data_IF_794781610400
#
_entry.id   IF_794781610400
#
_cell.length_a   1.000
_cell.length_b   1.000
_cell.length_c   1.000
_cell.angle_alpha   90.00
_cell.angle_beta   90.00
_cell.angle_gamma   90.00
#
_symmetry.space_group_name_H-M   'P 1'
#
loop_
_entity.id
_entity.type
_entity.pdbx_description
1 polymer ?
#
# COMPACT_ATOMS: atom_id res chain seq x y z
N UNK A 1 -11.71 19.30 -21.74
CA UNK A 1 -10.52 19.11 -22.77
C UNK A 1 -10.25 17.67 -21.88
N UNK A 2 -9.78 17.04 -22.69
CA UNK A 2 -9.74 15.28 -22.12
C UNK A 2 -7.91 14.91 -22.95
N UNK A 3 -7.38 15.20 -21.96
CA UNK A 3 -5.73 14.92 -21.93
C UNK A 3 -5.40 13.36 -22.18
N UNK A 4 -6.38 12.34 -22.38
CA UNK A 4 -5.86 10.93 -22.04
C UNK A 4 -6.52 10.46 -23.57
N UNK A 5 -7.18 11.29 -24.56
CA UNK A 5 -7.65 10.88 -25.79
C UNK A 5 -6.82 11.09 -27.11
N UNK A 6 -6.43 12.44 -26.99
CA UNK A 6 -5.43 13.09 -27.94
C UNK A 6 -3.40 13.05 -27.71
N UNK A 7 -3.66 13.31 -26.69
CA UNK A 7 -2.06 13.63 -25.84
C UNK A 7 -1.20 12.44 -25.63
N UNK A 8 -1.80 11.51 -25.22
CA UNK A 8 -1.44 9.99 -24.69
C UNK A 8 -0.67 8.87 -25.53
N UNK A 9 -1.69 9.16 -27.06
CA UNK A 9 -1.17 8.55 -28.50
C UNK A 9 0.47 9.19 -28.97
N UNK A 10 0.27 10.42 -28.57
CA UNK A 10 1.56 11.02 -29.01
C UNK A 10 2.99 11.04 -28.21
N UNK A 11 2.73 10.74 -27.19
CA UNK A 11 3.20 10.28 -25.85
C UNK A 11 4.54 8.77 -26.17
N UNK A 12 3.30 8.05 -26.34
CA UNK A 12 3.55 6.48 -26.41
C UNK A 12 4.46 6.45 -27.72
N UNK A 13 4.71 6.74 -29.29
CA UNK A 13 5.77 6.56 -29.57
C UNK A 13 6.81 7.34 -29.04
N UNK A 14 7.04 8.39 -27.91
CA UNK A 14 8.17 8.34 -27.76
C UNK A 14 8.62 8.01 -26.73
N UNK A 15 8.20 7.30 -25.91
CA UNK A 15 8.73 6.31 -25.30
C UNK A 15 9.45 5.35 -25.62
N UNK A 16 9.19 4.99 -27.05
CA UNK A 16 9.78 4.05 -27.37
C UNK A 16 10.77 4.33 -28.30
N UNK A 17 10.92 5.50 -28.85
CA UNK A 17 12.16 6.31 -29.68
C UNK A 17 13.38 5.52 -29.11
N UNK A 18 14.12 5.68 -30.28
CA UNK A 18 15.53 4.91 -30.36
C UNK A 18 16.86 5.90 -29.28
N UNK A 19 16.40 7.36 -29.16
CA UNK A 19 17.18 8.32 -28.67
C UNK A 19 16.85 8.36 -27.29
N UNK A 20 17.81 8.30 -26.26
CA UNK A 20 17.33 8.06 -24.75
C UNK A 20 16.50 9.36 -24.37
N UNK A 21 17.46 10.37 -25.06
CA UNK A 21 16.78 12.42 -24.62
C UNK A 21 16.02 12.15 -24.95
N UNK A 22 15.07 11.81 -26.04
CA UNK A 22 13.99 11.87 -26.59
C UNK A 22 12.53 11.07 -25.20
N UNK A 23 13.02 10.05 -25.16
CA UNK A 23 12.39 8.85 -24.05
C UNK A 23 12.08 9.85 -22.57
N UNK A 24 13.87 10.25 -22.24
CA UNK A 24 13.72 11.03 -20.89
C UNK A 24 12.65 11.94 -20.69
N UNK A 25 12.72 13.02 -21.87
CA UNK A 25 11.50 14.09 -22.09
C UNK A 25 10.25 13.96 -22.06
N UNK A 26 9.68 12.90 -22.43
CA UNK A 26 8.97 12.26 -22.44
C UNK A 26 7.74 11.52 -21.06
N UNK A 27 8.96 11.03 -20.23
CA UNK A 27 8.90 11.08 -18.83
C UNK A 27 8.80 12.16 -18.04
N UNK A 28 9.24 13.12 -18.21
CA UNK A 28 9.11 14.67 -17.63
C UNK A 28 7.62 15.06 -18.00
N UNK A 29 7.91 14.67 -19.25
CA UNK A 29 6.40 15.48 -19.78
C UNK A 29 4.93 14.89 -19.42
N UNK A 30 5.07 13.67 -19.19
CA UNK A 30 3.65 12.82 -18.43
C UNK A 30 3.74 13.15 -17.06
N UNK A 31 5.28 13.16 -16.12
CA UNK A 31 4.92 13.82 -15.16
C UNK A 31 4.18 15.42 -14.87
N UNK A 32 4.46 15.42 -15.30
CA UNK A 32 3.92 17.05 -15.53
C UNK A 32 2.94 17.33 -15.73
N UNK A 33 1.93 16.73 -16.62
CA UNK A 33 0.60 16.08 -17.07
C UNK A 33 -0.27 15.80 -16.02
N UNK A 34 0.79 14.70 -15.25
CA UNK A 34 -0.08 14.10 -14.24
C UNK A 34 0.10 14.49 -12.77
N UNK A 35 0.58 15.93 -12.62
CA UNK A 35 0.79 16.55 -11.32
C UNK A 35 -0.81 17.37 -11.03
N UNK A 36 -1.62 16.43 -10.21
CA UNK A 36 -2.98 16.56 -10.20
C UNK A 36 -4.07 16.09 -10.22
N UNK A 37 -3.50 15.12 -11.28
CA UNK A 37 -4.45 13.89 -12.10
C UNK A 37 -4.41 12.43 -12.22
N UNK A 38 -3.15 12.27 -11.44
CA UNK A 38 -2.30 10.96 -12.08
C UNK A 38 -3.36 9.96 -12.52
N UNK A 39 -3.72 9.62 -13.56
CA UNK A 39 -4.38 7.98 -13.85
C UNK A 39 -3.61 7.00 -13.55
N UNK A 40 -4.31 6.13 -13.94
CA UNK A 40 -3.31 4.57 -13.34
C UNK A 40 -2.97 4.47 -14.95
N UNK A 41 -3.61 4.40 -15.92
CA UNK A 41 -3.09 4.63 -17.24
C UNK A 41 -1.75 5.15 -17.71
N UNK A 42 -1.19 6.04 -16.82
CA UNK A 42 -0.05 6.90 -17.59
C UNK A 42 1.31 6.02 -16.39
N UNK A 43 1.02 5.39 -15.29
CA UNK A 43 1.50 4.57 -14.94
C UNK A 43 2.23 3.63 -15.40
N UNK A 44 0.80 2.79 -15.96
CA UNK A 44 1.13 1.43 -17.17
C UNK A 44 1.63 2.16 -18.03
N UNK A 45 2.41 2.93 -19.15
CA UNK A 45 2.94 3.26 -19.90
C UNK A 45 4.16 3.40 -20.03
N UNK A 46 4.41 4.14 -18.19
CA UNK A 46 5.97 4.30 -18.14
C UNK A 46 6.34 2.61 -17.52
N UNK A 47 5.70 1.73 -17.39
CA UNK A 47 6.38 0.50 -16.63
C UNK A 47 7.13 -0.19 -17.28
N UNK A 48 7.45 -0.35 -18.84
CA UNK A 48 8.19 -0.98 -20.14
C UNK A 48 9.87 -0.33 -19.04
N UNK A 49 9.71 1.52 -19.18
CA UNK A 49 10.79 2.04 -18.93
C UNK A 49 11.72 1.65 -17.79
N UNK A 50 11.48 0.91 -16.56
CA UNK A 50 11.99 -0.11 -15.46
C UNK A 50 13.30 -0.74 -16.37
N UNK A 51 13.05 -1.54 -17.13
CA UNK A 51 14.23 -2.30 -17.57
C UNK A 51 14.49 -1.45 -19.24
N UNK A 52 14.58 -0.22 -19.25
CA UNK A 52 15.25 0.18 -20.28
C UNK A 52 16.51 0.25 -20.50
N UNK A 53 17.44 -0.35 -21.16
CA UNK A 53 19.07 -0.15 -21.48
C UNK A 53 19.17 1.17 -20.97
N UNK A 54 18.97 1.83 -21.31
CA UNK A 54 19.56 3.05 -21.24
C UNK A 54 19.52 3.86 -19.57
N UNK A 55 20.80 4.29 -18.88
CA UNK A 55 20.31 4.22 -17.43
C UNK A 55 19.60 5.72 -17.29
N UNK A 56 19.73 6.77 -18.00
CA UNK A 56 19.40 8.24 -17.82
C UNK A 56 17.81 8.08 -17.94
N UNK A 57 17.18 6.85 -18.49
CA UNK A 57 15.64 6.82 -18.71
C UNK A 57 15.31 6.36 -17.48
N UNK A 58 16.17 4.90 -17.64
CA UNK A 58 15.82 4.47 -15.45
C UNK A 58 15.85 5.62 -14.48
N UNK A 59 16.44 6.48 -14.55
CA UNK A 59 16.55 7.19 -13.35
C UNK A 59 16.13 8.62 -13.64
N UNK A 60 15.32 8.90 -14.92
CA UNK A 60 14.19 10.00 -15.30
C UNK A 60 12.82 8.87 -14.95
N UNK A 61 12.87 7.84 -14.77
CA UNK A 61 11.52 7.42 -14.30
C UNK A 61 11.67 7.41 -12.82
N UNK A 62 13.14 6.97 -12.07
CA UNK A 62 12.58 7.06 -10.49
C UNK A 62 12.26 8.88 -9.86
N UNK A 63 13.42 9.62 -10.62
CA UNK A 63 13.00 11.13 -9.94
C UNK A 63 11.79 11.65 -10.33
N UNK A 64 10.56 10.98 -11.24
CA UNK A 64 9.24 11.27 -11.44
C UNK A 64 8.40 10.64 -10.77
N UNK A 65 8.73 9.69 -10.36
CA UNK A 65 7.68 8.68 -9.38
C UNK A 65 6.91 9.36 -7.91
N UNK A 66 7.65 10.42 -7.12
CA UNK A 66 6.93 11.46 -6.57
C UNK A 66 6.35 12.39 -6.87
N UNK A 67 5.85 13.16 -7.97
CA UNK A 67 5.67 14.20 -8.54
C UNK A 67 4.21 13.41 -9.31
N UNK A 68 3.91 12.42 -9.33
CA UNK A 68 2.79 11.72 -9.79
C UNK A 68 2.06 11.23 -8.67
N UNK A 69 1.05 11.88 -7.95
CA UNK A 69 0.38 11.50 -7.25
C UNK A 69 -0.84 10.85 -6.98
N UNK A 70 -0.20 9.73 -6.93
CA UNK A 70 -0.87 8.35 -7.54
C UNK A 70 0.06 7.06 -6.97
N UNK A 71 1.28 7.39 -7.52
CA UNK A 71 1.98 6.04 -7.33
C UNK A 71 1.66 4.90 -5.90
N UNK A 72 1.60 5.79 -4.94
CA UNK A 72 0.82 4.63 -3.20
C UNK A 72 0.10 4.03 -4.14
N UNK A 73 -1.12 4.97 -4.89
CA UNK A 73 -2.48 3.79 -5.22
C UNK A 73 -2.21 3.10 -6.27
N UNK A 74 -1.48 3.12 -6.98
CA UNK A 74 -0.81 2.21 -8.26
C UNK A 74 -0.22 1.31 -7.70
N UNK A 75 0.60 0.71 -6.86
CA UNK A 75 1.23 -0.17 -6.12
C UNK A 75 0.18 -0.62 -5.02
N UNK A 76 -0.66 -0.07 -4.76
CA UNK A 76 -1.81 -0.83 -3.99
C UNK A 76 -2.87 -1.32 -4.49
N UNK A 77 -3.08 -0.92 -6.11
CA UNK A 77 -3.77 -1.52 -7.04
C UNK A 77 -3.23 -2.95 -7.75
N UNK A 78 -1.92 -2.52 -7.63
CA UNK A 78 -0.83 -3.77 -8.53
C UNK A 78 -1.20 -4.48 -7.75
N UNK A 79 -0.37 -4.72 -6.37
CA UNK A 79 -0.83 -5.83 -5.05
C UNK A 79 -2.47 -6.22 -4.78
N UNK A 80 -3.43 -5.36 -5.32
CA UNK A 80 -4.78 -6.39 -5.06
C UNK A 80 -4.72 -7.25 -6.49
N UNK A 81 -4.20 -6.78 -7.36
CA UNK A 81 -4.65 -7.77 -8.92
C UNK A 81 -3.50 -8.90 -8.40
N UNK A 82 -2.60 -9.13 -8.05
CA UNK A 82 -1.97 -10.08 -7.73
C UNK A 82 -2.35 -11.66 -6.93
N UNK A 83 -3.17 -10.98 -5.81
CA UNK A 83 -3.44 -11.91 -4.70
C UNK A 83 -4.99 -12.80 -5.43
N UNK A 84 -4.79 -13.53 -5.75
CA UNK A 84 -6.05 -15.08 -6.08
C UNK A 84 -7.08 -14.99 -5.11
N UNK A 85 -8.11 -14.84 -5.09
CA UNK A 85 -9.21 -14.91 -4.19
C UNK A 85 -9.37 -16.24 -2.99
N UNK A 86 -8.38 -17.00 -3.52
CA UNK A 86 -8.16 -18.43 -2.39
C UNK A 86 -7.05 -17.93 -1.84
N UNK A 87 -6.10 -16.68 -1.93
CA UNK A 87 -5.04 -16.40 -0.56
C UNK A 87 -5.93 -15.04 -0.12
N UNK A 88 -6.53 -14.32 -0.62
CA UNK A 88 -7.93 -13.30 -0.15
C UNK A 88 -8.73 -13.78 1.29
N UNK A 89 -9.41 -14.74 0.70
CA UNK A 89 -9.83 -15.92 1.23
C UNK A 89 -9.08 -16.50 3.10
N UNK A 90 -8.03 -16.80 2.04
CA UNK A 90 -6.98 -16.96 3.94
C UNK A 90 -6.43 -15.94 5.01
N UNK A 91 -5.95 -14.86 3.65
CA UNK A 91 -5.76 -14.22 4.65
C UNK A 91 -6.51 -13.21 5.38
N UNK A 92 -8.06 -13.73 4.94
CA UNK A 92 -9.11 -13.13 5.39
C UNK A 92 -9.50 -13.86 6.83
N UNK A 93 -9.36 -15.23 6.30
CA UNK A 93 -9.59 -16.41 7.55
C UNK A 93 -8.45 -16.12 8.30
N UNK A 94 -7.17 -15.82 8.23
CA UNK A 94 -6.11 -15.99 9.09
C UNK A 94 -6.36 -14.14 10.15
N UNK A 95 -7.09 -13.10 9.88
CA UNK A 95 -7.26 -12.27 10.31
C UNK A 95 -8.33 -12.05 11.14
N UNK A 96 -9.09 -13.11 10.92
CA UNK A 96 -10.67 -13.43 11.92
C UNK A 96 -10.20 -14.47 13.12
N UNK A 97 -9.14 -15.38 12.87
CA UNK A 97 -8.86 -16.15 13.94
C UNK A 97 -7.88 -15.20 15.08
N UNK A 98 -7.02 -14.30 14.53
CA UNK A 98 -6.12 -13.41 15.39
C UNK A 98 -6.90 -12.62 16.20
N UNK A 99 -8.25 -12.24 15.91
CA UNK A 99 -8.88 -10.81 16.16
C UNK A 99 -10.03 -11.72 17.36
N UNK A 100 -10.42 -13.25 16.82
CA UNK A 100 -10.94 -14.11 18.08
C UNK A 100 -9.81 -14.37 18.97
N UNK A 101 -9.03 -14.83 18.84
CA UNK A 101 -7.48 -15.09 19.56
C UNK A 101 -7.66 -13.88 20.93
N UNK A 102 -7.22 -12.55 20.24
CA UNK A 102 -6.73 -11.13 20.85
C UNK A 102 -8.11 -11.01 21.95
N UNK A 103 -9.33 -11.02 21.82
CA UNK A 103 -10.41 -10.92 22.56
C UNK A 103 -10.78 -12.59 23.57
N UNK A 104 -10.70 -12.82 23.65
CA UNK A 104 -9.82 -14.35 24.11
C UNK A 104 -8.97 -14.16 25.14
N UNK A 105 -7.96 -13.55 24.67
CA UNK A 105 -6.94 -13.04 25.38
C UNK A 105 -7.25 -12.23 26.59
N UNK A 106 -7.82 -11.40 26.24
CA UNK A 106 -8.74 -9.80 26.77
C UNK A 106 -9.35 -10.11 27.52
N UNK A 107 -10.12 -11.08 27.41
CA UNK A 107 -11.28 -12.09 28.19
C UNK A 107 -11.18 -12.28 29.36
N UNK A 108 -10.03 -13.36 28.85
CA UNK A 108 -9.00 -14.27 29.90
C UNK A 108 -8.40 -13.22 30.75
N UNK A 109 -7.48 -12.37 30.63
CA UNK A 109 -6.28 -10.88 31.78
C UNK A 109 -8.12 -10.86 32.28
N UNK A 110 -9.13 -10.29 31.98
CA UNK A 110 -10.02 -9.08 32.70
C UNK A 110 -10.68 -10.36 34.03
N UNK A 111 -10.55 -11.37 33.56
CA UNK A 111 -11.38 -12.54 34.60
C UNK A 111 -9.85 -12.97 35.39
N UNK A 112 -8.55 -13.25 35.33
CA UNK A 112 -7.63 -13.43 35.94
C UNK A 112 -7.29 -12.00 37.15
N UNK A 113 -7.77 -11.17 36.42
CA UNK A 113 -7.30 -9.71 37.18
C UNK A 113 -8.64 -9.42 38.48
N UNK A 114 -9.87 -10.05 38.09
CA UNK A 114 -11.14 -10.03 38.66
C UNK A 114 -10.85 -10.95 40.06
N UNK A 115 -10.27 -12.29 39.77
CA UNK A 115 -9.75 -13.15 40.69
C UNK A 115 -8.89 -12.53 41.37
N UNK A 116 -7.46 -12.02 40.91
CA UNK A 116 -6.78 -11.69 41.88
C UNK A 116 -7.27 -10.69 43.26
N UNK A 117 -8.05 -9.66 42.33
CA UNK A 117 -8.79 -8.49 43.40
C UNK A 117 -9.42 -9.03 44.46
N UNK A 118 -10.30 -10.14 44.17
CA UNK A 118 -11.04 -10.86 44.54
C UNK A 118 -10.69 -11.77 46.08
N UNK A 119 -9.22 -12.34 45.81
CA UNK A 119 -8.38 -13.03 46.34
C UNK A 119 -7.87 -12.31 47.49
N UNK A 120 -7.17 -10.92 47.00
CA UNK A 120 -6.57 -9.95 47.73
C UNK A 120 -7.60 -9.75 49.05
N UNK A 121 -9.39 -9.03 48.12
CA UNK A 121 -10.54 -8.46 49.27
C UNK A 121 -10.59 -9.56 50.41
N UNK A 122 -10.34 -10.62 49.75
CA UNK A 122 -10.84 -11.64 50.85
C UNK A 122 -9.88 -12.08 52.15
N UNK A 123 -8.78 -11.84 51.82
CA UNK A 123 -7.48 -11.74 52.62
C UNK A 123 -7.35 -11.12 53.38
N UNK A 124 -7.62 -9.76 52.82
CA UNK A 124 -7.91 -8.27 53.86
C UNK A 124 -8.75 -8.52 54.86
N UNK A 125 -10.26 -9.14 54.04
CA UNK A 125 -11.27 -9.13 55.52
C UNK A 125 -10.98 -10.21 56.38
N UNK A 126 -10.09 -11.34 56.10
CA UNK A 126 -9.92 -12.13 57.14
C UNK A 126 -8.61 -11.75 57.84
N UNK A 127 -7.78 -10.69 57.71
CA UNK A 127 -6.95 -10.25 58.69
C UNK A 127 -7.70 -9.32 60.10
N UNK A 128 -7.94 -8.23 58.80
CA UNK A 128 -9.73 -7.39 59.90
C UNK A 128 -10.37 -8.14 60.78
N UNK A 129 -10.70 -9.23 60.73
CA UNK A 129 -11.39 -9.94 61.92
C UNK A 129 -10.59 -11.04 62.53
N UNK A 130 -9.49 -10.70 62.66
CA UNK A 130 -8.61 -11.48 63.58
C UNK A 130 -7.82 -10.35 64.46
N UNK A 131 -8.20 -9.12 64.31
CA UNK A 131 -7.51 -8.11 65.43
C UNK A 131 -8.65 -8.15 66.05
#
# INVERSE_FOLDING_TARGET
WNEDEEFFPLMRGGLEDAEATVRVSVVHCIAALASGRASSQNFRALKPLEKDSEWSVRAALIEVLPMVSGFGRFVAEEAKGEMGAEEKAKEAAALDEAISAYEQSAARNKRQNQVRHRGVLDKFKQGVAKV
#
